data_IF_327560100459
#
_entry.id   IF_327560100459
#
_cell.length_a   1.000
_cell.length_b   1.000
_cell.length_c   1.000
_cell.angle_alpha   90.00
_cell.angle_beta   90.00
_cell.angle_gamma   90.00
#
_symmetry.space_group_name_H-M   'P 1'
#
loop_
_entity.id
_entity.type
_entity.pdbx_description
1 polymer ?
#
# COMPACT_ATOMS: atom_id res chain seq x y z
N UNK A 1 -3.31 -3.02 11.99
CA UNK A 1 -2.26 -2.04 12.17
C UNK A 1 -0.99 -3.55 11.61
N UNK A 2 -0.49 -3.58 11.31
CA UNK A 2 0.86 -4.81 10.44
C UNK A 2 1.82 -5.00 11.44
N UNK A 3 1.82 -3.96 12.87
CA UNK A 3 3.26 -4.10 13.73
C UNK A 3 2.94 -5.41 14.68
N UNK A 4 3.75 -6.03 14.77
CA UNK A 4 3.59 -7.60 15.85
C UNK A 4 2.98 -6.87 17.19
N UNK A 5 3.58 -6.23 17.52
CA UNK A 5 3.94 -5.36 19.21
C UNK A 5 2.29 -4.63 19.20
N UNK A 6 1.30 -4.88 18.41
CA UNK A 6 -0.07 -4.10 18.81
C UNK A 6 -0.85 -5.26 18.02
N UNK A 7 -2.04 -4.66 19.00
CA UNK A 7 -2.92 -5.39 19.14
C UNK A 7 -3.93 -4.85 17.69
N UNK A 8 -5.27 -5.44 16.27
CA UNK A 8 -5.60 -4.58 15.54
C UNK A 8 -6.75 -5.55 15.61
N UNK A 9 -7.70 -4.56 15.28
CA UNK A 9 -9.77 -5.35 14.77
C UNK A 9 -9.36 -6.12 13.59
N UNK A 10 -10.83 -6.65 13.16
CA UNK A 10 -10.84 -8.13 12.19
C UNK A 10 -9.85 -7.71 11.20
N UNK A 11 -9.19 -6.61 10.66
CA UNK A 11 -8.83 -6.64 9.47
C UNK A 11 -6.97 -5.63 9.43
N UNK A 12 -6.99 -5.21 10.41
CA UNK A 12 -5.74 -4.15 10.93
C UNK A 12 -6.06 -3.38 10.08
N UNK A 13 -6.95 -2.43 9.66
CA UNK A 13 -6.71 -1.21 8.94
C UNK A 13 -7.27 0.33 9.52
N UNK A 14 -7.86 0.05 11.03
CA UNK A 14 -8.08 0.51 11.77
C UNK A 14 -7.54 2.77 11.14
N UNK A 15 -6.04 2.25 11.31
CA UNK A 15 -5.65 3.64 11.00
C UNK A 15 -5.87 4.47 9.68
N UNK A 16 -6.32 3.74 8.56
CA UNK A 16 -6.84 4.15 7.23
C UNK A 16 -8.68 5.23 7.51
N UNK A 17 -9.36 4.55 8.55
CA UNK A 17 -10.32 5.46 8.19
C UNK A 17 -10.42 7.07 8.17
N UNK A 18 -9.50 7.76 8.73
CA UNK A 18 -9.26 9.08 8.65
C UNK A 18 -9.08 10.16 7.58
N UNK A 19 -8.17 9.16 7.03
CA UNK A 19 -7.52 9.69 5.73
C UNK A 19 -8.95 9.75 4.13
N UNK A 20 -9.58 8.74 4.53
CA UNK A 20 -10.31 8.66 4.11
C UNK A 20 -12.03 9.87 4.16
N UNK A 21 -11.80 9.40 5.49
CA UNK A 21 -12.78 10.91 5.81
C UNK A 21 -12.46 12.53 5.32
N UNK A 22 -11.50 12.42 5.85
CA UNK A 22 -10.63 13.74 5.28
C UNK A 22 -10.58 14.13 4.07
N UNK A 23 -10.15 13.03 3.15
CA UNK A 23 -10.15 12.83 1.61
C UNK A 23 -11.53 13.12 0.84
N UNK A 24 -12.56 12.42 1.40
CA UNK A 24 -13.54 13.16 1.30
C UNK A 24 -14.58 13.91 1.31
N UNK A 25 -14.37 15.06 1.99
CA UNK A 25 -15.03 15.99 2.48
C UNK A 25 -15.06 17.00 1.15
N UNK A 26 -15.93 17.86 1.02
CA UNK A 26 -16.57 18.55 -0.12
C UNK A 26 -15.18 19.76 -0.56
N UNK A 27 -14.77 20.45 0.53
CA UNK A 27 -13.53 21.23 0.59
C UNK A 27 -12.24 20.84 0.08
N UNK A 28 -12.33 19.27 0.16
CA UNK A 28 -11.06 19.24 0.47
C UNK A 28 -10.85 18.88 -0.99
N UNK A 29 -12.10 17.86 -1.63
CA UNK A 29 -12.18 17.63 -3.46
C UNK A 29 -12.28 18.53 -3.84
N UNK A 30 -12.75 19.70 -3.32
CA UNK A 30 -12.75 21.12 -4.68
C UNK A 30 -10.96 21.66 -4.59
N UNK A 31 -10.79 21.49 -3.19
CA UNK A 31 -9.28 22.25 -3.34
C UNK A 31 -8.36 21.20 -4.18
N UNK A 32 -8.80 19.93 -4.22
CA UNK A 32 -7.90 19.06 -5.17
C UNK A 32 -8.52 18.90 -6.67
N UNK A 33 -9.46 19.81 -6.72
CA UNK A 33 -9.67 19.63 -8.22
C UNK A 33 -10.22 17.88 -9.08
N UNK A 34 -10.87 17.27 -7.76
CA UNK A 34 -10.99 15.54 -8.09
C UNK A 34 -12.56 15.24 -8.51
N UNK A 35 -13.37 16.98 -8.55
CA UNK A 35 -14.89 16.11 -8.44
C UNK A 35 -15.28 15.43 -7.72
N UNK A 36 -16.64 14.93 -7.81
CA UNK A 36 -17.17 14.11 -7.18
C UNK A 36 -16.73 12.65 -6.84
N UNK A 37 -15.40 12.21 -7.42
CA UNK A 37 -15.17 11.16 -6.97
C UNK A 37 -14.92 10.94 -5.38
N UNK A 38 -15.73 9.35 -5.23
CA UNK A 38 -15.30 9.18 -3.81
C UNK A 38 -13.59 8.63 -3.19
N UNK A 39 -12.95 9.01 -2.60
CA UNK A 39 -11.76 8.16 -2.37
C UNK A 39 -11.71 7.22 -1.75
N UNK A 40 -10.99 5.75 -1.49
CA UNK A 40 -11.16 5.06 -0.71
C UNK A 40 -9.15 4.36 -1.02
N UNK A 41 -9.19 4.13 0.37
CA UNK A 41 -7.61 3.49 0.16
C UNK A 41 -7.50 2.10 -0.13
N UNK A 42 -8.41 1.36 -0.55
CA UNK A 42 -8.58 0.00 -0.65
C UNK A 42 -9.84 -0.09 -1.61
N UNK A 43 -9.46 -0.58 -3.16
CA UNK A 43 -10.26 -1.15 -4.04
C UNK A 43 -10.08 -2.31 -4.52
N UNK A 44 -11.11 -3.34 -3.68
CA UNK A 44 -10.98 -4.41 -3.99
C UNK A 44 -11.19 -5.33 -5.31
N UNK A 45 -12.13 -4.09 -5.90
CA UNK A 45 -12.04 -4.83 -7.74
C UNK A 45 -10.95 -4.66 -8.54
N UNK A 46 -9.44 -3.44 -8.04
CA UNK A 46 -8.46 -3.64 -8.67
C UNK A 46 -7.84 -4.52 -8.17
N UNK A 47 -7.85 -5.00 -7.01
CA UNK A 47 -7.26 -5.94 -5.98
C UNK A 47 -7.58 -7.58 -6.67
N UNK A 48 -9.09 -7.11 -7.38
CA UNK A 48 -9.44 -9.19 -7.46
C UNK A 48 -8.39 -9.07 -9.35
N UNK A 49 -8.72 -7.98 -9.69
CA UNK A 49 -8.25 -8.11 -11.39
C UNK A 49 -6.51 -8.11 -11.00
N UNK A 50 -6.07 -8.18 -10.15
CA UNK A 50 -4.27 -8.19 -10.26
C UNK A 50 -4.00 -9.63 -9.46
N UNK A 51 -4.90 -9.72 -9.03
CA UNK A 51 -5.07 -11.35 -7.71
C UNK A 51 -3.92 -12.46 -8.31
N UNK A 52 -3.95 -12.63 -9.58
CA UNK A 52 -2.38 -13.44 -10.09
C UNK A 52 -1.06 -13.01 -10.47
N UNK A 53 -1.08 -11.71 -10.40
CA UNK A 53 0.12 -11.11 -9.97
C UNK A 53 1.15 -11.77 -8.68
N UNK A 54 0.37 -11.88 -7.34
CA UNK A 54 0.64 -11.92 -6.26
C UNK A 54 1.95 -12.69 -6.23
N UNK A 55 1.42 -13.81 -6.93
CA UNK A 55 2.54 -15.47 -7.11
C UNK A 55 3.87 -15.25 -8.32
N UNK A 56 3.78 -14.01 -8.64
CA UNK A 56 4.94 -13.90 -9.65
C UNK A 56 6.02 -13.47 -8.93
N UNK A 57 7.38 -14.19 -9.33
CA UNK A 57 8.83 -13.82 -8.80
C UNK A 57 9.41 -12.53 -9.76
N UNK A 58 9.28 -11.22 -9.11
CA UNK A 58 9.60 -10.32 -9.83
C UNK A 58 11.26 -10.17 -9.44
N UNK A 59 11.89 -10.71 -8.30
CA UNK A 59 13.08 -10.88 -7.96
C UNK A 59 14.20 -11.38 -9.17
N UNK A 60 14.19 -11.45 -10.45
CA UNK A 60 14.77 -11.99 -11.53
C UNK A 60 15.00 -10.42 -12.04
N UNK A 61 14.22 -10.16 -11.88
CA UNK A 61 14.38 -8.27 -12.74
C UNK A 61 15.50 -7.17 -12.40
N UNK A 62 15.93 -7.76 -10.40
CA UNK A 62 16.56 -7.15 -9.90
C UNK A 62 18.48 -6.93 -10.09
N UNK A 63 19.08 -8.12 -11.13
CA UNK A 63 20.45 -8.04 -11.24
C UNK A 63 20.21 -7.06 -12.87
N UNK A 64 19.56 -7.38 -13.65
CA UNK A 64 19.44 -6.54 -14.49
C UNK A 64 19.91 -4.93 -14.62
N UNK A 65 18.78 -4.59 -13.74
CA UNK A 65 18.56 -2.71 -13.33
C UNK A 65 20.13 -2.40 -12.56
N UNK A 66 20.66 -3.21 -11.40
CA UNK A 66 22.05 -3.16 -11.04
C UNK A 66 22.90 -3.39 -11.95
N UNK A 67 23.27 -3.87 -12.46
CA UNK A 67 24.35 -4.22 -13.82
C UNK A 67 24.17 -3.11 -14.55
N UNK A 68 23.09 -2.37 -14.59
CA UNK A 68 22.81 -0.92 -15.42
C UNK A 68 22.51 0.29 -14.57
N UNK A 69 23.29 -0.10 -13.39
CA UNK A 69 23.87 0.95 -12.62
C UNK A 69 23.17 1.87 -11.43
N UNK A 70 21.84 1.21 -11.63
CA UNK A 70 20.65 1.74 -10.86
C UNK A 70 21.18 1.30 -9.38
N UNK A 71 20.82 2.10 -8.73
CA UNK A 71 21.17 2.13 -6.65
C UNK A 71 19.63 1.83 -6.27
N UNK A 72 19.77 1.05 -5.96
CA UNK A 72 18.39 0.20 -5.14
C UNK A 72 18.86 0.23 -3.75
N UNK A 73 17.67 0.55 -3.02
CA UNK A 73 17.43 0.02 -0.97
C UNK A 73 16.95 -0.29 -1.01
N UNK A 74 16.82 -1.60 -0.36
CA UNK A 74 15.53 -2.73 0.36
C UNK A 74 15.97 -2.08 1.59
N UNK A 75 14.72 -1.34 2.38
CA UNK A 75 14.56 -1.05 3.87
C UNK A 75 13.59 -2.26 4.45
N UNK A 76 12.91 -2.41 5.84
CA UNK A 76 12.23 -3.51 6.25
C UNK A 76 12.16 -2.94 7.94
N UNK A 77 10.87 -3.10 7.55
CA UNK A 77 10.60 -2.88 9.17
C UNK A 77 10.63 -3.44 10.53
N UNK A 78 11.53 -3.64 11.43
CA UNK A 78 11.81 -5.06 12.00
C UNK A 78 10.44 -5.15 12.87
N UNK A 79 9.40 -4.78 13.24
CA UNK A 79 8.08 -5.38 13.62
C UNK A 79 7.01 -5.53 12.47
N UNK A 80 7.55 -5.65 11.04
CA UNK A 80 6.33 -5.87 10.21
C UNK A 80 5.90 -7.42 9.79
N UNK A 81 4.74 -7.82 10.07
CA UNK A 81 4.52 -9.04 9.72
C UNK A 81 4.61 -9.23 8.57
N UNK A 82 3.47 -8.55 7.58
CA UNK A 82 3.59 -8.63 6.45
C UNK A 82 4.51 -8.66 5.43
N UNK A 83 5.71 -8.08 5.44
CA UNK A 83 6.74 -7.89 4.70
C UNK A 83 7.72 -7.75 5.47
N UNK A 84 7.94 -8.91 6.28
CA UNK A 84 9.21 -9.03 7.36
C UNK A 84 10.70 -8.85 6.98
N UNK A 85 11.43 -8.77 7.90
CA UNK A 85 13.16 -8.12 7.41
C UNK A 85 13.96 -9.80 7.24
N UNK A 86 13.41 -10.52 7.24
CA UNK A 86 14.36 -11.93 7.34
C UNK A 86 13.56 -12.47 5.77
#
# INVERSE_FOLDING_TARGET
EFDIRKECGSNCRDGFSRVETFLNRKEVKYALGVGDIEFKMFREGVFNAMHGDIMKNLTVGIPALLEDGLKVLIYAGAEDLRCNYI
#
